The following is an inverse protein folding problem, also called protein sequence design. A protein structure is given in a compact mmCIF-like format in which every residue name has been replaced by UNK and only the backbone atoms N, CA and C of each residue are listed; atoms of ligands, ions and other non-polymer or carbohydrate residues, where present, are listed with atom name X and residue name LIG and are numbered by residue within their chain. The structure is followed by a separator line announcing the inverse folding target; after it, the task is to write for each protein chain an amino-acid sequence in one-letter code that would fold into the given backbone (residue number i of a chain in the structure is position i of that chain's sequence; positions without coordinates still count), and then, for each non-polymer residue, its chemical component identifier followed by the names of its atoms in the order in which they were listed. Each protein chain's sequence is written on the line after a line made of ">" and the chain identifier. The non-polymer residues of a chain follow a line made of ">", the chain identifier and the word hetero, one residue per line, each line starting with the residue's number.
data_IF_969945259892
#
_entry.id   IF_969945259892
#
_cell.length_a   1.000
_cell.length_b   1.000
_cell.length_c   1.000
_cell.angle_alpha   90.00
_cell.angle_beta   90.00
_cell.angle_gamma   90.00
#
_symmetry.space_group_name_H-M   'P 1'
#
loop_
_entity.id
_entity.type
_entity.pdbx_description
1 polymer ?
#
# COMPACT_ATOMS: atom_id res chain seq x y z
N UNK A 1 -45.70 -20.93 7.26
CA UNK A 1 -44.43 -20.39 6.36
C UNK A 1 -43.27 -20.14 6.51
N UNK A 2 -42.18 -19.89 6.02
CA UNK A 2 -40.90 -20.62 6.38
C UNK A 2 -40.40 -18.95 6.79
N UNK A 3 -39.44 -18.99 7.77
CA UNK A 3 -38.46 -17.55 8.16
C UNK A 3 -38.15 -16.61 6.88
N UNK A 4 -37.80 -17.56 5.49
CA UNK A 4 -36.75 -16.60 4.68
C UNK A 4 -38.36 -16.01 3.50
N UNK A 5 -39.54 -17.25 3.55
CA UNK A 5 -40.90 -16.93 2.14
C UNK A 5 -41.59 -15.33 3.36
N UNK A 6 -41.49 -15.34 4.55
CA UNK A 6 -41.88 -14.55 5.44
C UNK A 6 -41.28 -12.83 5.34
N UNK A 7 -39.69 -13.19 5.19
CA UNK A 7 -38.35 -11.96 4.71
C UNK A 7 -38.94 -11.41 3.54
N UNK A 8 -39.61 -12.50 2.31
CA UNK A 8 -38.86 -12.41 1.25
C UNK A 8 -40.85 -11.27 0.62
N UNK A 9 -41.57 -11.70 1.53
CA UNK A 9 -43.05 -11.07 1.58
C UNK A 9 -42.91 -9.45 2.11
N UNK A 10 -42.11 -9.53 3.51
CA UNK A 10 -42.15 -8.16 3.75
C UNK A 10 -41.28 -7.14 2.96
N UNK A 11 -40.04 -7.75 2.41
CA UNK A 11 -38.89 -7.32 1.63
C UNK A 11 -39.93 -6.34 0.59
N UNK A 12 -40.78 -7.62 -0.38
CA UNK A 12 -41.77 -6.95 -1.54
C UNK A 12 -42.84 -5.85 -1.33
N UNK A 13 -43.32 -6.46 0.22
CA UNK A 13 -44.42 -5.11 0.19
C UNK A 13 -43.89 -4.03 1.47
N UNK A 14 -42.88 -3.85 1.43
CA UNK A 14 -42.02 -2.74 1.61
C UNK A 14 -42.24 -2.43 3.09
N UNK A 15 -42.59 -3.31 3.71
CA UNK A 15 -42.90 -4.01 5.18
C UNK A 15 -41.75 -4.19 5.59
N UNK A 16 -41.48 -3.33 7.22
CA UNK A 16 -40.03 -3.52 8.06
C UNK A 16 -39.68 -5.19 8.20
N UNK A 17 -39.03 -6.03 8.06
CA UNK A 17 -38.75 -7.09 7.77
C UNK A 17 -38.39 -7.38 9.32
N UNK A 18 -38.16 -6.37 10.58
CA UNK A 18 -37.75 -7.27 11.95
C UNK A 18 -38.98 -6.78 12.66
N UNK A 19 -40.24 -5.71 12.38
CA UNK A 19 -40.93 -5.76 13.16
C UNK A 19 -42.09 -6.29 12.58
N UNK A 20 -42.32 -6.15 11.30
CA UNK A 20 -43.56 -6.61 10.85
C UNK A 20 -44.75 -5.79 10.59
N UNK A 21 -44.61 -4.19 11.27
CA UNK A 21 -45.70 -3.48 11.50
C UNK A 21 -45.45 -1.89 10.71
N UNK A 22 -44.50 -1.67 10.76
CA UNK A 22 -44.42 -0.07 10.48
C UNK A 22 -43.63 -0.65 9.03
N UNK A 23 -44.14 0.51 8.25
CA UNK A 23 -43.65 0.36 6.36
C UNK A 23 -41.64 0.75 6.83
N UNK A 24 -40.92 -0.69 5.44
CA UNK A 24 -39.67 0.03 5.24
C UNK A 24 -39.29 1.42 4.51
N UNK A 25 -38.19 1.94 5.33
CA UNK A 25 -37.76 3.00 3.97
C UNK A 25 -37.62 2.84 3.09
N UNK A 26 -37.68 3.96 2.08
CA UNK A 26 -37.32 3.40 0.95
C UNK A 26 -36.00 3.46 0.49
N UNK A 27 -35.55 1.59 0.23
CA UNK A 27 -34.22 1.41 -0.12
C UNK A 27 -33.64 0.61 0.77
N UNK A 28 -34.25 0.44 2.21
CA UNK A 28 -34.34 -0.38 3.30
C UNK A 28 -35.49 -1.37 3.40
N UNK A 29 -34.87 -2.21 4.50
CA UNK A 29 -35.52 -3.57 4.38
C UNK A 29 -35.83 -3.41 6.37
N UNK A 30 -35.75 -2.17 6.53
CA UNK A 30 -36.33 -1.86 8.44
C UNK A 30 -36.78 -0.53 7.95
N UNK A 31 -37.70 -0.26 9.06
CA UNK A 31 -38.46 0.88 9.46
C UNK A 31 -37.23 1.92 9.88
N UNK A 32 -37.22 2.98 10.14
CA UNK A 32 -36.81 4.46 11.30
C UNK A 32 -36.48 3.89 12.18
N UNK A 33 -37.30 3.33 13.77
CA UNK A 33 -36.69 3.07 14.52
C UNK A 33 -36.20 1.79 14.85
N UNK A 34 -36.54 0.64 14.01
CA UNK A 34 -35.94 -0.51 14.06
C UNK A 34 -33.86 -0.21 13.46
N UNK A 35 -34.20 0.55 12.51
CA UNK A 35 -32.56 1.06 11.53
C UNK A 35 -32.06 1.49 13.11
N UNK A 36 -32.51 2.91 13.51
CA UNK A 36 -31.55 3.22 14.85
C UNK A 36 -31.27 2.60 15.41
N UNK A 37 -32.16 1.65 16.23
CA UNK A 37 -31.71 0.71 17.28
C UNK A 37 -30.64 -0.55 16.98
N UNK A 38 -30.71 -0.96 15.47
CA UNK A 38 -29.60 -1.48 15.04
C UNK A 38 -28.09 -0.95 14.98
N UNK A 39 -28.57 0.43 14.67
CA UNK A 39 -27.38 1.56 14.51
C UNK A 39 -26.89 2.03 15.95
N UNK A 40 -27.51 1.66 16.86
CA UNK A 40 -27.50 1.96 18.20
C UNK A 40 -26.58 0.50 18.67
N UNK A 41 -26.66 -0.27 18.66
CA UNK A 41 -26.52 -1.94 18.58
C UNK A 41 -25.01 -2.24 18.07
N UNK A 42 -25.33 -2.06 17.17
CA UNK A 42 -23.90 -2.08 15.82
C UNK A 42 -22.74 -0.62 16.44
N UNK A 43 -23.11 -0.06 17.12
CA UNK A 43 -21.62 1.29 17.25
C UNK A 43 -21.33 0.06 18.94
N UNK A 44 -22.14 0.51 19.54
CA UNK A 44 -21.99 -0.58 20.89
C UNK A 44 -21.06 -1.54 20.32
N UNK A 45 -21.66 -2.53 20.03
CA UNK A 45 -20.95 -3.51 19.46
C UNK A 45 -19.35 -3.43 18.81
N UNK A 46 -19.28 -2.31 17.89
CA UNK A 46 -17.81 -2.06 17.53
C UNK A 46 -17.16 -1.25 17.97
N UNK A 47 -17.77 -0.47 19.03
CA UNK A 47 -16.54 0.06 19.89
C UNK A 47 -16.36 -0.73 20.85
N UNK A 48 -17.13 -1.61 21.46
CA UNK A 48 -16.62 -2.52 22.71
C UNK A 48 -15.56 -3.94 21.75
N UNK A 49 -15.72 -4.19 20.58
CA UNK A 49 -15.04 -4.76 20.19
C UNK A 49 -13.44 -3.90 18.87
N UNK A 50 -13.61 -3.52 19.43
CA UNK A 50 -12.73 -2.00 18.50
C UNK A 50 -11.17 -2.40 18.65
N UNK A 51 -10.77 -2.54 20.09
CA UNK A 51 -9.16 -3.74 20.14
C UNK A 51 -9.45 -4.76 19.82
N UNK A 52 -10.38 -5.68 20.15
CA UNK A 52 -10.35 -6.87 19.59
C UNK A 52 -10.14 -7.25 17.44
N UNK A 53 -10.91 -6.35 16.98
CA UNK A 53 -10.85 -6.69 15.54
C UNK A 53 -9.53 -5.38 15.51
N UNK A 54 -9.52 -4.37 16.08
CA UNK A 54 -7.82 -4.23 15.81
C UNK A 54 -6.54 -4.72 15.89
N UNK A 55 -6.90 -5.56 16.49
CA UNK A 55 -5.64 -6.95 17.39
C UNK A 55 -5.60 -7.70 16.11
N UNK A 56 -7.17 -8.72 16.05
CA UNK A 56 -7.00 -9.22 14.88
C UNK A 56 -6.54 -8.88 13.54
N UNK A 57 -7.13 -7.83 12.93
CA UNK A 57 -6.57 -7.30 11.82
C UNK A 57 -5.21 -7.10 11.40
N UNK A 58 -4.34 -6.62 12.88
CA UNK A 58 -2.74 -6.40 13.43
C UNK A 58 -2.24 -7.82 12.58
N UNK A 59 -2.53 -8.87 13.45
CA UNK A 59 -2.19 -10.21 13.28
C UNK A 59 -2.21 -11.00 11.92
N UNK A 60 -3.82 -10.62 10.72
CA UNK A 60 -3.95 -10.88 9.83
C UNK A 60 -3.02 -10.40 8.61
N UNK A 61 -2.55 -9.09 9.19
CA UNK A 61 -1.90 -7.92 8.19
C UNK A 61 -0.29 -8.76 8.46
N UNK A 62 0.30 -8.73 9.32
CA UNK A 62 1.84 -9.70 9.60
C UNK A 62 1.62 -11.38 9.06
N UNK A 63 0.38 -12.16 9.44
CA UNK A 63 0.59 -13.25 8.52
C UNK A 63 0.59 -13.08 7.12
N UNK A 64 -0.71 -12.08 6.04
CA UNK A 64 -0.45 -11.91 4.90
C UNK A 64 0.79 -12.05 4.72
N UNK A 65 1.59 -10.78 5.00
CA UNK A 65 3.08 -10.26 4.42
C UNK A 65 4.10 -11.27 4.38
N UNK A 66 3.91 -12.29 5.45
CA UNK A 66 4.55 -13.28 6.05
C UNK A 66 4.48 -14.56 4.97
N UNK A 67 3.29 -14.82 4.67
CA UNK A 67 2.88 -15.71 3.83
C UNK A 67 3.12 -14.98 2.03
N UNK A 68 3.44 -13.96 1.87
CA UNK A 68 3.57 -13.48 0.17
C UNK A 68 2.22 -13.21 0.22
N UNK A 69 1.35 -12.60 0.77
CA UNK A 69 -0.26 -12.58 0.41
C UNK A 69 -0.13 -11.14 0.25
N UNK A 70 -1.57 -11.06 -0.38
CA UNK A 70 -1.82 -9.35 -0.40
C UNK A 70 -2.65 -9.27 0.79
N UNK A 71 -1.85 -7.69 1.51
CA UNK A 71 -2.49 -7.32 2.28
C UNK A 71 -4.30 -6.72 2.62
N UNK A 72 -4.67 -6.52 1.51
CA UNK A 72 -5.81 -6.34 1.18
C UNK A 72 -6.73 -7.31 1.02
N UNK A 73 -6.50 -8.35 0.05
CA UNK A 73 -7.70 -8.98 -0.52
C UNK A 73 -6.78 -10.74 -0.58
N UNK A 74 -5.92 -10.73 0.22
CA UNK A 74 -5.43 -12.05 0.82
C UNK A 74 -5.04 -13.16 -0.56
N UNK A 75 -5.28 -12.51 -2.04
CA UNK A 75 -4.72 -13.28 -3.09
C UNK A 75 -2.88 -13.48 -3.02
N UNK A 76 -2.24 -14.25 -3.76
CA UNK A 76 -1.41 -14.32 -4.04
C UNK A 76 -0.34 -13.23 -4.39
N UNK A 77 1.08 -12.59 -3.83
CA UNK A 77 1.05 -10.56 -3.61
C UNK A 77 2.68 -11.37 -4.20
N UNK A 78 3.22 -12.45 -4.49
CA UNK A 78 4.57 -12.65 -5.06
C UNK A 78 5.48 -11.76 -3.75
N UNK A 79 6.58 -10.80 -4.70
CA UNK A 79 7.16 -10.38 -3.44
C UNK A 79 7.00 -8.83 -3.43
N UNK A 80 5.89 -8.64 -2.88
CA UNK A 80 5.13 -7.45 -2.68
C UNK A 80 4.36 -7.37 -1.53
N UNK A 81 3.60 -6.67 -1.14
CA UNK A 81 2.61 -6.16 -0.14
C UNK A 81 1.11 -6.24 -0.33
N UNK A 82 1.15 -5.99 -1.76
CA UNK A 82 -0.15 -6.08 -2.02
C UNK A 82 0.12 -6.82 -3.78
N UNK A 83 -1.58 -7.20 -3.75
CA UNK A 83 -1.68 -7.92 -5.70
C UNK A 83 -1.45 -6.65 -6.90
N UNK A 84 -1.13 -7.23 -7.92
CA UNK A 84 -1.20 -6.17 -8.90
C UNK A 84 -2.22 -4.92 -9.09
N UNK A 85 -3.61 -5.48 -9.03
CA UNK A 85 -4.73 -5.02 -9.00
C UNK A 85 -4.93 -4.02 -7.59
N UNK A 86 -4.35 -4.22 -6.40
CA UNK A 86 -4.26 -3.36 -5.69
C UNK A 86 -3.51 -2.43 -5.43
N UNK A 87 -2.27 -2.88 -6.00
CA UNK A 87 -1.06 -1.71 -6.14
C UNK A 87 -1.29 -0.49 -7.30
N UNK A 88 -2.32 -1.34 -8.55
CA UNK A 88 -2.84 -0.10 -9.45
C UNK A 88 -3.46 1.27 -9.09
N UNK A 89 -4.72 0.46 -7.75
CA UNK A 89 -5.57 1.19 -7.65
C UNK A 89 -4.72 2.33 -6.10
N UNK A 90 -3.86 1.93 -5.58
CA UNK A 90 -3.10 2.74 -4.77
C UNK A 90 -2.43 3.57 -5.49
N UNK A 91 -1.98 3.66 -6.47
CA UNK A 91 -0.96 4.02 -7.50
C UNK A 91 -2.05 5.13 -7.59
N UNK A 92 -3.23 5.03 -8.27
CA UNK A 92 -3.95 5.74 -8.97
C UNK A 92 -4.32 6.87 -7.59
N UNK A 93 -4.83 6.32 -6.49
CA UNK A 93 -5.22 7.30 -5.86
C UNK A 93 -3.64 8.50 -4.93
N UNK A 94 -2.91 7.76 -5.18
CA UNK A 94 -1.80 8.10 -4.90
C UNK A 94 -1.60 9.66 -5.78
N UNK A 95 -1.84 9.09 -7.30
CA UNK A 95 -1.90 10.18 -8.19
C UNK A 95 -2.52 11.62 -8.16
N UNK A 96 -3.82 10.96 -7.97
CA UNK A 96 -5.69 11.55 -7.59
C UNK A 96 -4.74 12.97 -6.75
N UNK A 97 -4.46 12.31 -5.53
CA UNK A 97 -4.18 13.51 -4.27
C UNK A 97 -2.92 13.96 -4.49
N UNK A 98 -2.38 14.07 -5.64
CA UNK A 98 -0.62 14.65 -6.29
C UNK A 98 -1.70 16.31 -6.87
N UNK A 99 -2.53 15.34 -7.89
CA UNK A 99 -2.79 16.52 -8.78
C UNK A 99 -4.05 17.68 -7.81
N UNK A 100 -4.92 17.13 -6.75
CA UNK A 100 -5.29 17.60 -5.76
C UNK A 100 -4.35 18.98 -5.16
N UNK A 101 -3.47 18.23 -4.89
CA UNK A 101 -1.89 19.48 -4.23
C UNK A 101 -1.43 20.39 -5.19
N UNK A 102 -1.99 20.57 -5.99
CA UNK A 102 -1.36 21.41 -7.49
C UNK A 102 -0.09 20.60 -8.08
N UNK A 103 0.67 19.20 -7.01
CA UNK A 103 1.92 18.34 -7.62
C UNK A 103 1.41 18.17 -8.75
N UNK A 104 2.93 18.43 -9.77
CA UNK A 104 2.57 18.30 -11.19
C UNK A 104 3.06 16.50 -11.49
N UNK A 105 3.05 16.09 -12.06
CA UNK A 105 2.92 14.81 -12.88
C UNK A 105 5.01 14.57 -12.27
N UNK A 106 5.43 13.17 -12.15
CA UNK A 106 6.16 13.20 -12.46
C UNK A 106 7.19 12.60 -13.45
N UNK A 107 6.41 12.61 -14.57
CA UNK A 107 6.81 12.47 -15.69
C UNK A 107 7.72 13.76 -16.09
N UNK A 108 7.23 14.72 -15.87
CA UNK A 108 7.06 16.45 -16.04
C UNK A 108 8.70 16.35 -15.08
N UNK A 109 9.48 15.58 -15.08
CA UNK A 109 10.67 16.22 -13.94
C UNK A 109 11.59 15.53 -14.64
N UNK A 110 12.96 16.28 -14.11
CA UNK A 110 14.02 16.14 -14.71
C UNK A 110 14.58 16.86 -16.59
N UNK A 111 13.20 17.50 -16.41
CA UNK A 111 13.36 18.37 -18.24
C UNK A 111 14.25 19.53 -18.08
N UNK A 112 15.27 19.23 -17.05
CA UNK A 112 16.35 20.55 -16.54
C UNK A 112 16.07 21.98 -16.26
N UNK A 113 14.70 22.03 -15.99
CA UNK A 113 13.97 23.21 -15.26
C UNK A 113 13.35 22.54 -13.98
N UNK A 114 12.62 21.25 -13.74
CA UNK A 114 11.84 20.62 -12.37
C UNK A 114 12.91 19.68 -11.83
N UNK A 115 13.24 19.19 -10.99
CA UNK A 115 13.80 18.01 -10.23
C UNK A 115 13.06 16.87 -9.80
N UNK A 116 13.79 16.04 -10.28
CA UNK A 116 13.16 14.47 -10.90
C UNK A 116 12.56 13.53 -9.75
N UNK A 117 13.16 14.31 -8.72
CA UNK A 117 12.80 13.88 -7.08
C UNK A 117 11.68 14.55 -6.28
N UNK A 118 11.52 15.39 -6.68
CA UNK A 118 10.99 16.76 -5.70
C UNK A 118 10.45 17.96 -6.17
N UNK A 119 10.44 17.37 -7.54
CA UNK A 119 9.50 18.57 -8.67
C UNK A 119 9.29 19.79 -8.33
N UNK A 120 10.70 20.17 -7.18
CA UNK A 120 11.00 21.86 -7.60
C UNK A 120 11.76 22.15 -8.35
N UNK A 121 11.99 23.56 -8.75
CA UNK A 121 12.64 24.17 -9.81
C UNK A 121 14.17 23.92 -8.92
N UNK A 122 15.11 23.66 -10.51
CA UNK A 122 16.18 23.48 -10.41
C UNK A 122 16.82 24.73 -10.26
N UNK A 123 17.88 24.92 -9.27
CA UNK A 123 18.69 26.15 -9.60
C UNK A 123 19.65 26.56 -10.78
N UNK A 124 20.03 25.35 -11.41
CA UNK A 124 20.88 25.45 -12.71
C UNK A 124 20.29 24.72 -13.97
N UNK A 125 20.33 25.36 -14.83
CA UNK A 125 19.50 25.08 -16.35
C UNK A 125 20.32 23.87 -16.67
N UNK A 126 19.70 23.08 -16.88
CA UNK A 126 20.12 21.67 -17.53
C UNK A 126 21.00 20.52 -16.54
N UNK A 127 20.24 20.92 -15.04
CA UNK A 127 20.68 19.95 -14.03
C UNK A 127 19.09 18.89 -13.92
N UNK A 128 19.60 17.60 -13.34
CA UNK A 128 18.42 16.38 -13.87
C UNK A 128 17.49 16.71 -11.73
N UNK A 129 18.47 17.57 -11.16
CA UNK A 129 18.08 17.33 -9.38
C UNK A 129 18.51 18.42 -8.96
N UNK A 130 17.46 19.01 -8.02
CA UNK A 130 18.02 20.42 -7.38
C UNK A 130 18.86 20.33 -6.12
N UNK A 131 20.01 20.67 -5.53
CA UNK A 131 21.15 20.67 -4.90
C UNK A 131 20.86 20.03 -3.84
N UNK A 132 19.84 20.30 -3.27
CA UNK A 132 19.25 19.67 -1.63
C UNK A 132 19.35 17.97 -2.64
N UNK A 133 18.74 17.73 -3.37
CA UNK A 133 18.00 15.95 -3.92
C UNK A 133 19.47 15.58 -4.94
N UNK A 134 20.17 16.20 -5.26
CA UNK A 134 21.82 15.69 -5.32
C UNK A 134 22.32 15.50 -4.00
N UNK A 135 23.10 15.88 -3.46
CA UNK A 135 23.42 16.10 -1.84
C UNK A 135 23.13 15.13 -1.38
N UNK A 136 21.38 14.54 -0.96
CA UNK A 136 21.02 13.47 -0.85
C UNK A 136 21.08 11.96 -1.36
N UNK A 137 21.51 11.83 -2.46
CA UNK A 137 21.71 11.24 -3.48
C UNK A 137 23.04 10.76 -3.73
N UNK A 138 23.91 12.13 -3.85
CA UNK A 138 25.23 11.77 -3.43
C UNK A 138 25.74 10.69 -2.30
N UNK A 139 25.29 11.46 -0.96
CA UNK A 139 25.31 10.51 0.21
C UNK A 139 24.92 9.25 0.16
N UNK A 140 24.05 8.80 -0.13
CA UNK A 140 23.26 7.28 -0.68
C UNK A 140 24.61 7.00 -1.55
N UNK A 141 24.57 7.32 -3.11
CA UNK A 141 25.77 6.71 -3.44
C UNK A 141 27.37 6.37 -3.02
N UNK A 142 27.50 6.90 -2.23
CA UNK A 142 28.81 6.88 -1.39
C UNK A 142 28.89 5.75 -0.40
N UNK A 143 27.48 5.57 0.12
CA UNK A 143 27.50 4.36 0.94
C UNK A 143 26.79 3.43 0.65
N UNK A 144 26.44 3.33 -0.46
CA UNK A 144 26.00 2.10 -1.51
C UNK A 144 27.63 1.57 -1.63
N UNK A 145 28.55 2.48 -2.37
CA UNK A 145 29.80 1.98 -2.89
C UNK A 145 30.65 1.64 -1.63
N UNK A 146 31.06 2.22 -0.44
CA UNK A 146 31.37 1.67 0.85
C UNK A 146 30.76 0.64 1.47
N UNK A 147 29.73 -0.14 1.33
CA UNK A 147 28.90 -0.96 1.79
C UNK A 147 28.66 -2.24 0.42
N UNK A 148 29.77 -1.95 -0.84
CA UNK A 148 29.72 -2.44 -1.98
C UNK A 148 30.67 -3.63 -1.57
N UNK A 149 30.27 -5.07 -1.21
CA UNK A 149 30.54 -6.58 -1.12
C UNK A 149 31.07 -6.86 -3.18
N UNK A 150 32.65 -6.89 -3.58
CA UNK A 150 32.81 -7.53 -4.00
C UNK A 150 33.61 -8.25 -4.31
N UNK A 151 33.48 -9.58 -3.33
CA UNK A 151 34.35 -10.61 -2.82
C UNK A 151 33.38 -11.73 -4.05
N UNK A 152 32.72 -11.82 -4.44
CA UNK A 152 31.56 -12.39 -5.14
C UNK A 152 32.45 -12.38 -6.95
N UNK A 153 32.99 -11.20 -7.29
CA UNK A 153 33.29 -11.26 -8.62
C UNK A 153 34.60 -11.53 -9.23
N UNK A 154 34.31 -12.38 -9.83
CA UNK A 154 35.41 -13.46 -10.91
C UNK A 154 36.78 -12.55 -11.12
N UNK A 155 36.87 -11.97 -11.15
CA UNK A 155 38.19 -10.61 -11.91
C UNK A 155 39.07 -10.49 -10.09
N UNK A 156 38.61 -10.28 -8.91
CA UNK A 156 39.26 -9.96 -7.94
C UNK A 156 39.94 -11.42 -7.55
N UNK A 157 38.98 -12.86 -7.84
CA UNK A 157 39.42 -14.17 -7.33
C UNK A 157 40.93 -15.05 -8.54
N UNK A 158 40.98 -14.01 -9.32
CA UNK A 158 41.59 -14.22 -10.27
C UNK A 158 43.00 -13.77 -9.67
N UNK A 159 43.06 -12.03 -9.96
CA UNK A 159 43.91 -11.76 -9.25
C UNK A 159 44.71 -11.83 -8.13
N UNK A 160 43.58 -12.75 -6.92
CA UNK A 160 44.50 -13.07 -6.05
C UNK A 160 45.08 -14.29 -6.33
N UNK A 161 45.13 -15.21 -7.39
CA UNK A 161 45.22 -16.67 -7.41
C UNK A 161 46.71 -15.95 -7.92
N UNK A 162 46.69 -15.33 -8.98
CA UNK A 162 48.07 -14.72 -9.74
C UNK A 162 48.84 -13.89 -8.96
N UNK A 163 48.59 -13.18 -8.54
CA UNK A 163 49.55 -12.55 -7.24
C UNK A 163 50.34 -13.48 -6.05
N UNK A 164 49.25 -14.73 -5.41
CA UNK A 164 49.84 -15.62 -4.75
C UNK A 164 50.90 -16.42 -6.09
N UNK A 165 50.44 -16.77 -6.89
CA UNK A 165 51.94 -17.57 -7.87
C UNK A 165 53.25 -16.70 -8.03
N UNK A 166 52.82 -15.14 -8.06
CA UNK A 166 53.94 -14.32 -8.38
C UNK A 166 55.27 -14.40 -7.25
N UNK A 167 54.02 -14.70 -5.98
CA UNK A 167 55.10 -14.57 -4.70
C UNK A 167 55.71 -15.68 -4.06
N UNK A 168 55.07 -16.96 -5.14
CA UNK A 168 55.89 -18.12 -5.09
C UNK A 168 56.62 -18.16 -5.48
N UNK A 169 57.20 -17.64 -7.15
CA UNK A 169 57.80 -17.81 -7.72
C UNK A 169 59.36 -17.37 -7.32
N UNK A 170 59.04 -15.66 -6.40
CA UNK A 170 60.17 -15.34 -5.94
C UNK A 170 60.94 -15.74 -4.63
N UNK A 171 60.55 -17.03 -4.22
CA UNK A 171 61.16 -17.96 -3.10
C UNK A 171 61.54 -19.20 -3.57
#
# INVERSE_FOLDING_TARGET
>A
MGNKELYEFYKKHHICTYCGQNDAIRGHTLCWDCQEKQYASNKKYNDTHRKENAEHLRKLRAYRKENGLCIQCGKPSGKFSYCEKHRAVKRLKIEKRRREKGIMAKSMGADGYFCGICLKPVEKKGMKLCSRCYQLNYEKCMKMIANRDNSHHWWKTLNDASYREYIAKQK
#
